data_IF_023067380591
#
_entry.id   IF_023067380591
#
_cell.length_a   1.000
_cell.length_b   1.000
_cell.length_c   1.000
_cell.angle_alpha   90.00
_cell.angle_beta   90.00
_cell.angle_gamma   90.00
#
_symmetry.space_group_name_H-M   'P 1'
#
loop_
_entity.id
_entity.type
_entity.pdbx_description
1 polymer ?
2 non-polymer ?
3 water ?
#
# COMPACT_ATOMS: atom_id res chain seq x y z
N UNK A 1 8.81 -14.22 27.10
CA UNK A 1 7.68 -13.24 27.15
C UNK A 1 6.40 -13.82 26.53
N UNK A 2 5.80 -13.15 25.55
CA UNK A 2 4.38 -13.41 25.18
C UNK A 2 4.01 -14.84 24.77
N UNK A 3 3.01 -15.39 25.46
CA UNK A 3 2.51 -16.72 25.18
C UNK A 3 1.11 -16.71 24.56
N UNK A 4 0.35 -15.64 24.79
CA UNK A 4 -1.04 -15.59 24.33
C UNK A 4 -1.52 -14.17 24.07
N UNK A 5 -2.36 -14.02 23.06
CA UNK A 5 -3.21 -12.83 22.90
C UNK A 5 -4.61 -13.27 23.30
N UNK A 6 -5.21 -12.56 24.24
CA UNK A 6 -6.52 -12.93 24.77
C UNK A 6 -7.56 -11.86 24.47
N UNK A 7 -8.84 -12.27 24.52
CA UNK A 7 -9.97 -11.35 24.37
C UNK A 7 -9.94 -10.62 23.05
N UNK A 8 -9.63 -11.36 21.99
CA UNK A 8 -9.47 -10.80 20.65
C UNK A 8 -10.74 -10.95 19.85
N UNK A 9 -11.17 -9.87 19.21
CA UNK A 9 -12.15 -9.96 18.14
C UNK A 9 -11.43 -10.16 16.80
N UNK A 10 -12.08 -10.89 15.89
CA UNK A 10 -11.52 -11.14 14.58
C UNK A 10 -12.57 -10.77 13.53
N UNK A 11 -12.14 -10.11 12.44
CA UNK A 11 -13.10 -9.71 11.40
C UNK A 11 -13.87 -10.91 10.87
N UNK A 12 -15.18 -10.74 10.70
CA UNK A 12 -16.03 -11.76 10.11
C UNK A 12 -16.29 -12.95 11.03
N UNK A 13 -15.82 -12.85 12.27
CA UNK A 13 -16.08 -13.90 13.26
C UNK A 13 -16.86 -13.34 14.43
N UNK A 14 -17.71 -14.19 15.02
CA UNK A 14 -18.47 -13.86 16.19
C UNK A 14 -17.57 -14.08 17.42
N UNK A 15 -17.86 -13.34 18.48
CA UNK A 15 -17.28 -13.61 19.78
C UNK A 15 -15.81 -13.22 19.96
N UNK A 16 -15.20 -13.84 20.98
CA UNK A 16 -13.82 -13.53 21.37
C UNK A 16 -12.94 -14.75 21.18
N UNK A 17 -11.64 -14.49 21.00
CA UNK A 17 -10.70 -15.49 20.56
C UNK A 17 -9.39 -15.35 21.29
N UNK A 18 -8.76 -16.49 21.51
CA UNK A 18 -7.45 -16.57 22.14
C UNK A 18 -6.44 -17.06 21.09
N UNK A 19 -5.33 -16.33 20.97
CA UNK A 19 -4.31 -16.68 19.99
C UNK A 19 -3.07 -17.11 20.74
N UNK A 20 -2.76 -18.40 20.67
CA UNK A 20 -1.61 -18.96 21.36
C UNK A 20 -0.34 -18.81 20.54
N UNK A 21 0.76 -18.45 21.20
CA UNK A 21 2.03 -18.18 20.53
C UNK A 21 3.13 -19.09 21.04
N UNK A 22 3.97 -19.56 20.12
CA UNK A 22 5.11 -20.39 20.47
C UNK A 22 6.20 -20.23 19.44
N UNK A 23 7.43 -20.01 19.92
CA UNK A 23 8.63 -19.91 19.08
C UNK A 23 8.47 -18.88 17.94
N UNK A 24 7.85 -17.76 18.27
CA UNK A 24 7.66 -16.66 17.32
C UNK A 24 6.55 -16.90 16.31
N UNK A 25 5.80 -17.98 16.50
CA UNK A 25 4.68 -18.33 15.60
C UNK A 25 3.36 -18.45 16.35
N UNK A 26 2.28 -18.45 15.58
CA UNK A 26 0.95 -18.73 16.11
C UNK A 26 0.81 -20.24 16.16
N UNK A 27 0.61 -20.78 17.36
CA UNK A 27 0.52 -22.23 17.51
C UNK A 27 -0.92 -22.72 17.38
N UNK A 28 -1.87 -21.91 17.82
CA UNK A 28 -3.28 -22.30 17.81
C UNK A 28 -4.17 -21.08 18.04
N UNK A 29 -5.38 -21.16 17.51
CA UNK A 29 -6.39 -20.12 17.71
C UNK A 29 -7.63 -20.82 18.24
N UNK A 30 -8.11 -20.35 19.39
CA UNK A 30 -9.19 -21.01 20.12
C UNK A 30 -10.27 -20.00 20.48
N UNK A 31 -11.53 -20.35 20.20
CA UNK A 31 -12.65 -19.51 20.61
C UNK A 31 -12.76 -19.45 22.12
N UNK A 32 -13.20 -18.29 22.63
CA UNK A 32 -13.54 -18.12 24.05
C UNK A 32 -15.06 -18.03 24.18
N UNK A 33 -15.58 -18.44 25.34
CA UNK A 33 -17.02 -18.33 25.61
C UNK A 33 -17.35 -17.13 26.52
N UNK A 34 -16.31 -16.43 26.96
CA UNK A 34 -16.45 -15.21 27.75
C UNK A 34 -15.12 -14.49 27.80
N UNK A 35 -15.03 -13.46 28.63
CA UNK A 35 -13.79 -12.72 28.81
C UNK A 35 -12.79 -13.51 29.67
N UNK A 36 -11.55 -13.59 29.20
CA UNK A 36 -10.45 -14.28 29.91
C UNK A 36 -9.74 -13.31 30.84
N UNK A 37 -9.24 -13.81 31.99
CA UNK A 37 -8.46 -12.94 32.85
C UNK A 37 -7.07 -12.67 32.24
N UNK A 38 -6.55 -11.49 32.52
CA UNK A 38 -5.17 -11.16 32.21
C UNK A 38 -4.22 -12.01 33.09
N UNK A 39 -3.01 -12.22 32.59
CA UNK A 39 -1.93 -12.82 33.35
C UNK A 39 -0.61 -12.40 32.68
N UNK A 40 0.51 -12.62 33.36
CA UNK A 40 1.82 -12.34 32.77
C UNK A 40 2.01 -13.21 31.53
N UNK A 41 2.62 -12.63 30.50
CA UNK A 41 2.81 -13.30 29.20
C UNK A 41 1.53 -13.42 28.34
N UNK A 42 0.42 -12.85 28.82
CA UNK A 42 -0.78 -12.64 27.99
C UNK A 42 -0.86 -11.16 27.62
N UNK A 43 -1.06 -10.88 26.34
CA UNK A 43 -1.34 -9.53 25.90
C UNK A 43 -2.86 -9.44 25.77
N UNK A 44 -3.47 -8.53 26.51
CA UNK A 44 -4.93 -8.42 26.50
C UNK A 44 -5.38 -7.48 25.40
N UNK A 45 -6.04 -8.04 24.39
CA UNK A 45 -6.63 -7.23 23.31
C UNK A 45 -7.86 -6.45 23.79
N UNK A 46 -8.36 -6.80 24.98
CA UNK A 46 -9.47 -6.05 25.63
C UNK A 46 -10.71 -5.90 24.75
N UNK A 47 -11.02 -6.97 24.03
CA UNK A 47 -12.19 -7.05 23.14
C UNK A 47 -12.05 -6.09 21.96
N UNK A 48 -10.80 -5.71 21.69
CA UNK A 48 -10.45 -4.98 20.46
C UNK A 48 -10.23 -5.95 19.33
N UNK A 49 -9.99 -5.41 18.15
CA UNK A 49 -9.87 -6.20 16.95
C UNK A 49 -8.40 -6.60 16.71
N UNK A 50 -8.16 -7.88 16.45
CA UNK A 50 -6.81 -8.37 16.11
C UNK A 50 -6.79 -8.76 14.64
N UNK A 51 -5.82 -8.20 13.92
CA UNK A 51 -5.69 -8.40 12.48
C UNK A 51 -4.21 -8.61 12.15
N UNK A 52 -3.93 -9.24 10.99
CA UNK A 52 -2.54 -9.26 10.58
C UNK A 52 -2.11 -7.81 10.27
N UNK A 53 -0.81 -7.56 10.17
CA UNK A 53 -0.34 -6.17 10.11
C UNK A 53 -0.89 -5.37 8.93
N UNK A 54 -0.99 -4.05 9.09
CA UNK A 54 -1.28 -3.21 7.91
C UNK A 54 -0.16 -3.37 6.89
N UNK A 55 -0.50 -3.12 5.63
CA UNK A 55 0.45 -3.25 4.55
C UNK A 55 0.44 -1.94 3.79
N UNK A 56 1.63 -1.49 3.36
CA UNK A 56 1.75 -0.36 2.44
C UNK A 56 2.20 -0.91 1.08
N UNK A 57 1.26 -1.18 0.16
CA UNK A 57 1.62 -1.79 -1.11
C UNK A 57 2.24 -0.82 -2.13
N UNK A 58 2.20 0.48 -1.85
CA UNK A 58 2.72 1.46 -2.83
C UNK A 58 3.16 2.74 -2.14
N UNK A 59 4.47 2.91 -1.97
CA UNK A 59 4.97 4.19 -1.47
C UNK A 59 6.28 4.49 -2.18
N UNK A 60 6.67 5.76 -2.18
CA UNK A 60 7.94 6.16 -2.77
C UNK A 60 8.84 6.66 -1.67
N UNK A 61 9.60 5.75 -1.08
CA UNK A 61 10.47 6.14 0.04
C UNK A 61 11.67 6.98 -0.40
N UNK A 62 11.97 7.01 -1.69
CA UNK A 62 13.04 7.91 -2.13
C UNK A 62 12.60 9.36 -2.27
N UNK A 63 11.29 9.58 -2.41
CA UNK A 63 10.74 10.94 -2.54
C UNK A 63 10.11 11.48 -1.24
N UNK A 64 9.98 10.60 -0.24
CA UNK A 64 9.27 10.97 0.98
C UNK A 64 9.99 12.08 1.74
N UNK A 65 9.22 12.96 2.39
CA UNK A 65 9.76 14.04 3.22
C UNK A 65 10.50 15.12 2.40
N UNK A 66 10.19 15.25 1.11
CA UNK A 66 10.83 16.29 0.26
C UNK A 66 9.85 17.35 -0.28
N UNK A 67 8.63 17.36 0.23
CA UNK A 67 7.62 18.32 -0.24
C UNK A 67 8.18 19.74 -0.25
N UNK A 68 8.17 20.37 -1.43
CA UNK A 68 8.64 21.73 -1.62
C UNK A 68 10.13 21.89 -1.88
N UNK A 69 10.84 20.78 -2.07
CA UNK A 69 12.29 20.81 -2.27
C UNK A 69 12.71 20.39 -3.68
N UNK A 70 13.47 21.25 -4.39
CA UNK A 70 13.69 22.68 -4.10
C UNK A 70 12.48 23.58 -4.36
N UNK A 71 11.47 23.06 -5.07
CA UNK A 71 10.28 23.83 -5.43
C UNK A 71 8.99 23.04 -5.21
N UNK A 72 7.87 23.76 -5.12
CA UNK A 72 6.56 23.13 -4.90
C UNK A 72 5.85 22.77 -6.19
N UNK A 73 5.02 21.72 -6.12
CA UNK A 73 4.03 21.35 -7.13
C UNK A 73 2.65 21.54 -6.46
N UNK A 74 1.87 22.60 -6.68
CA UNK A 74 1.99 23.78 -7.58
C UNK A 74 0.74 23.75 -8.48
N UNK A 75 0.85 23.15 -9.66
CA UNK A 75 -0.35 22.80 -10.43
C UNK A 75 -1.07 21.60 -9.80
N UNK A 76 -0.38 20.88 -8.91
CA UNK A 76 -0.94 19.67 -8.31
C UNK A 76 -1.22 18.60 -9.36
N UNK A 77 -0.31 18.43 -10.31
CA UNK A 77 -0.45 17.40 -11.34
C UNK A 77 0.65 16.33 -11.24
N UNK A 78 0.38 15.17 -11.80
CA UNK A 78 1.38 14.10 -11.92
C UNK A 78 2.61 14.65 -12.64
N UNK A 79 2.35 15.35 -13.74
CA UNK A 79 3.39 15.81 -14.64
C UNK A 79 4.31 16.86 -14.01
N UNK A 80 3.73 17.86 -13.35
CA UNK A 80 4.57 18.81 -12.65
C UNK A 80 5.32 18.13 -11.50
N UNK A 81 4.64 17.21 -10.81
CA UNK A 81 5.29 16.47 -9.72
C UNK A 81 6.56 15.78 -10.20
N UNK A 82 6.51 15.16 -11.38
CA UNK A 82 7.68 14.47 -11.96
C UNK A 82 8.81 15.48 -12.23
N UNK A 83 8.44 16.66 -12.71
CA UNK A 83 9.41 17.74 -12.96
C UNK A 83 10.06 18.22 -11.67
N UNK A 84 9.26 18.47 -10.65
CA UNK A 84 9.76 18.85 -9.35
C UNK A 84 10.63 17.75 -8.77
N UNK A 85 10.19 16.51 -8.88
CA UNK A 85 11.01 15.39 -8.42
C UNK A 85 12.35 15.34 -9.15
N UNK A 86 12.34 15.54 -10.48
CA UNK A 86 13.58 15.48 -11.25
C UNK A 86 14.60 16.48 -10.67
N UNK A 87 14.11 17.67 -10.29
CA UNK A 87 14.97 18.68 -9.69
C UNK A 87 15.55 18.21 -8.36
N UNK A 88 14.71 17.57 -7.54
CA UNK A 88 15.16 17.00 -6.26
C UNK A 88 16.08 15.79 -6.46
N UNK A 89 15.80 14.98 -7.46
CA UNK A 89 16.62 13.80 -7.75
C UNK A 89 18.09 14.18 -8.03
N UNK A 90 18.29 15.31 -8.72
CA UNK A 90 19.65 15.81 -9.04
C UNK A 90 20.45 16.17 -7.79
N UNK A 91 19.75 16.28 -6.66
CA UNK A 91 20.34 16.71 -5.37
C UNK A 91 20.47 15.57 -4.36
N UNK A 92 20.14 14.36 -4.77
CA UNK A 92 20.14 13.22 -3.83
C UNK A 92 21.53 12.91 -3.32
N UNK A 93 21.62 12.54 -2.06
CA UNK A 93 22.81 11.86 -1.55
C UNK A 93 22.39 10.57 -0.86
N UNK A 94 23.35 9.67 -0.70
CA UNK A 94 23.14 8.41 0.02
C UNK A 94 22.47 8.62 1.39
N UNK A 95 23.08 9.45 2.23
CA UNK A 95 22.59 9.66 3.59
C UNK A 95 21.25 10.38 3.61
N UNK A 96 21.04 11.30 2.66
CA UNK A 96 19.78 12.06 2.51
C UNK A 96 18.62 11.06 2.33
N UNK A 97 18.80 10.14 1.39
CA UNK A 97 17.78 9.12 1.08
C UNK A 97 17.52 8.23 2.30
N UNK A 98 18.58 7.73 2.93
CA UNK A 98 18.42 6.85 4.08
C UNK A 98 17.70 7.54 5.24
N UNK A 99 18.05 8.78 5.52
CA UNK A 99 17.43 9.50 6.63
C UNK A 99 15.95 9.72 6.40
N UNK A 100 15.59 10.15 5.19
CA UNK A 100 14.17 10.42 4.91
C UNK A 100 13.36 9.14 4.85
N UNK A 101 13.92 8.09 4.21
CA UNK A 101 13.25 6.78 4.17
C UNK A 101 12.99 6.30 5.60
N UNK A 102 14.01 6.39 6.46
CA UNK A 102 13.86 5.93 7.83
C UNK A 102 12.84 6.74 8.63
N UNK A 103 12.73 8.05 8.35
CA UNK A 103 11.74 8.89 9.06
C UNK A 103 10.33 8.36 8.80
N UNK A 104 10.02 8.12 7.54
CA UNK A 104 8.71 7.59 7.17
C UNK A 104 8.52 6.15 7.64
N UNK A 105 9.57 5.35 7.56
CA UNK A 105 9.47 3.97 8.05
C UNK A 105 9.10 3.89 9.52
N UNK A 106 9.65 4.80 10.33
CA UNK A 106 9.28 4.83 11.77
C UNK A 106 7.82 5.18 12.00
N UNK A 107 7.29 6.14 11.23
CA UNK A 107 5.85 6.42 11.26
C UNK A 107 5.07 5.16 10.88
N UNK A 108 5.56 4.43 9.88
CA UNK A 108 4.89 3.19 9.46
C UNK A 108 4.90 2.11 10.55
N UNK A 109 6.06 1.91 11.19
CA UNK A 109 6.14 0.96 12.33
C UNK A 109 5.12 1.37 13.40
N UNK A 110 5.09 2.66 13.72
CA UNK A 110 4.16 3.19 14.73
C UNK A 110 2.70 2.93 14.36
N UNK A 111 2.44 2.87 13.06
CA UNK A 111 1.11 2.67 12.49
C UNK A 111 0.79 1.22 12.13
N UNK A 112 1.57 0.28 12.70
CA UNK A 112 1.28 -1.15 12.60
C UNK A 112 1.51 -1.72 11.21
N UNK A 113 2.33 -1.03 10.42
CA UNK A 113 2.66 -1.48 9.07
C UNK A 113 3.94 -2.33 9.12
N UNK A 114 3.84 -3.60 8.77
CA UNK A 114 5.01 -4.49 8.84
C UNK A 114 5.47 -4.97 7.47
N UNK A 115 4.73 -4.55 6.43
CA UNK A 115 5.05 -4.93 5.04
C UNK A 115 4.90 -3.69 4.18
N UNK A 116 5.97 -3.34 3.46
CA UNK A 116 5.99 -2.11 2.65
C UNK A 116 6.65 -2.43 1.30
N UNK A 117 6.00 -1.99 0.21
CA UNK A 117 6.65 -2.02 -1.09
C UNK A 117 6.96 -0.57 -1.46
N UNK A 118 8.25 -0.24 -1.52
CA UNK A 118 8.66 1.07 -1.99
C UNK A 118 9.13 1.04 -3.44
N UNK A 119 8.61 1.98 -4.22
CA UNK A 119 9.18 2.25 -5.54
C UNK A 119 10.41 3.09 -5.34
N UNK A 120 11.41 2.93 -6.22
CA UNK A 120 12.61 3.76 -6.18
C UNK A 120 12.94 4.09 -7.62
N UNK A 121 13.07 5.39 -7.91
CA UNK A 121 13.33 5.88 -9.26
C UNK A 121 14.71 5.41 -9.72
N UNK A 122 14.75 4.63 -10.80
CA UNK A 122 16.00 4.12 -11.36
C UNK A 122 16.30 4.77 -12.74
N UNK A 123 15.66 5.91 -13.00
CA UNK A 123 16.01 6.76 -14.14
C UNK A 123 17.10 7.69 -13.63
N UNK A 124 18.26 7.11 -13.42
CA UNK A 124 19.35 7.80 -12.74
C UNK A 124 20.57 6.90 -12.85
N UNK A 125 21.52 7.31 -13.69
CA UNK A 125 22.71 6.50 -13.94
C UNK A 125 23.49 6.17 -12.67
N UNK A 126 23.35 7.02 -11.66
CA UNK A 126 24.10 6.85 -10.42
C UNK A 126 23.42 5.86 -9.49
N UNK A 127 22.13 5.60 -9.73
CA UNK A 127 21.31 4.72 -8.87
C UNK A 127 21.48 5.06 -7.38
N UNK A 128 21.57 6.35 -7.08
CA UNK A 128 21.89 6.80 -5.71
C UNK A 128 20.86 6.31 -4.70
N UNK A 129 19.58 6.57 -4.99
CA UNK A 129 18.50 6.21 -4.08
C UNK A 129 18.38 4.70 -3.95
N UNK A 130 18.56 3.97 -5.05
CA UNK A 130 18.47 2.50 -4.98
C UNK A 130 19.52 1.91 -4.05
N UNK A 131 20.76 2.36 -4.20
CA UNK A 131 21.85 1.86 -3.35
C UNK A 131 21.56 2.16 -1.87
N UNK A 132 21.06 3.37 -1.59
CA UNK A 132 20.67 3.72 -0.22
C UNK A 132 19.53 2.80 0.27
N UNK A 133 18.52 2.59 -0.59
CA UNK A 133 17.34 1.84 -0.17
C UNK A 133 17.67 0.38 0.09
N UNK A 134 18.62 -0.18 -0.65
CA UNK A 134 19.04 -1.56 -0.42
C UNK A 134 19.64 -1.73 0.98
N UNK A 135 20.31 -0.69 1.47
CA UNK A 135 20.84 -0.71 2.85
C UNK A 135 19.68 -0.56 3.84
N UNK A 136 18.78 0.38 3.56
CA UNK A 136 17.62 0.59 4.43
C UNK A 136 16.83 -0.72 4.57
N UNK A 137 16.65 -1.45 3.45
CA UNK A 137 15.93 -2.73 3.50
C UNK A 137 16.52 -3.68 4.54
N UNK A 138 17.85 -3.81 4.54
CA UNK A 138 18.51 -4.67 5.53
C UNK A 138 18.36 -4.13 6.96
N UNK A 139 18.49 -2.82 7.11
CA UNK A 139 18.43 -2.16 8.42
C UNK A 139 17.06 -2.28 9.09
N UNK A 140 15.99 -2.16 8.30
CA UNK A 140 14.64 -2.12 8.87
C UNK A 140 14.03 -3.53 9.02
N UNK A 141 14.74 -4.54 8.55
CA UNK A 141 14.20 -5.89 8.42
C UNK A 141 13.63 -6.50 9.73
N UNK A 142 14.20 -6.16 10.89
CA UNK A 142 13.57 -6.62 12.14
C UNK A 142 12.11 -6.17 12.35
N UNK A 143 11.72 -5.05 11.72
CA UNK A 143 10.41 -4.42 11.96
C UNK A 143 9.50 -4.42 10.74
N UNK A 144 10.10 -4.25 9.56
CA UNK A 144 9.36 -4.17 8.31
C UNK A 144 10.03 -5.02 7.24
N UNK A 145 9.25 -5.81 6.53
CA UNK A 145 9.75 -6.53 5.34
C UNK A 145 9.54 -5.56 4.16
N UNK A 146 10.63 -5.00 3.67
CA UNK A 146 10.58 -3.95 2.64
C UNK A 146 10.88 -4.56 1.28
N UNK A 147 9.93 -4.45 0.36
CA UNK A 147 10.18 -4.80 -1.05
C UNK A 147 10.62 -3.55 -1.80
N UNK A 148 11.61 -3.71 -2.67
CA UNK A 148 12.07 -2.57 -3.46
C UNK A 148 11.64 -2.80 -4.92
N UNK A 149 10.89 -1.84 -5.46
CA UNK A 149 10.44 -1.90 -6.84
C UNK A 149 11.26 -0.91 -7.66
N UNK A 150 12.00 -1.42 -8.64
CA UNK A 150 12.77 -0.57 -9.52
C UNK A 150 11.83 0.18 -10.47
N UNK A 151 11.77 1.49 -10.32
CA UNK A 151 10.77 2.31 -11.01
C UNK A 151 11.44 3.21 -12.04
N UNK A 152 11.28 2.89 -13.34
CA UNK A 152 11.90 3.71 -14.39
C UNK A 152 11.04 4.95 -14.64
N UNK A 153 11.13 5.90 -13.71
CA UNK A 153 10.20 7.04 -13.63
C UNK A 153 10.10 7.83 -14.93
N UNK A 154 11.20 7.92 -15.68
CA UNK A 154 11.22 8.73 -16.91
C UNK A 154 11.07 7.90 -18.18
N UNK A 155 10.66 6.64 -17.98
CA UNK A 155 10.42 5.72 -19.08
C UNK A 155 11.55 4.73 -19.24
N UNK A 156 11.22 3.59 -19.85
CA UNK A 156 12.20 2.56 -20.17
C UNK A 156 12.81 2.91 -21.53
N UNK A 157 11.93 3.13 -22.51
CA UNK A 157 12.36 3.43 -23.89
C UNK A 157 12.60 4.92 -24.11
N UNK A 158 12.01 5.77 -23.25
CA UNK A 158 12.04 7.23 -23.43
C UNK A 158 13.15 7.95 -22.64
N UNK A 159 13.99 7.19 -21.95
CA UNK A 159 15.07 7.74 -21.13
C UNK A 159 16.38 7.05 -21.54
N UNK A 160 17.51 7.80 -21.61
CA UNK A 160 18.77 7.19 -22.06
C UNK A 160 19.17 6.02 -21.18
N UNK A 161 19.44 4.88 -21.82
CA UNK A 161 19.83 3.65 -21.10
C UNK A 161 18.79 3.17 -20.09
N UNK A 162 17.54 3.53 -20.34
CA UNK A 162 16.46 3.17 -19.40
C UNK A 162 16.34 1.67 -19.16
N UNK A 163 16.36 0.88 -20.24
CA UNK A 163 16.26 -0.57 -20.07
C UNK A 163 17.48 -1.14 -19.32
N UNK A 164 18.67 -0.69 -19.71
CA UNK A 164 19.92 -1.12 -19.03
C UNK A 164 19.90 -0.80 -17.54
N UNK A 165 19.46 0.41 -17.19
CA UNK A 165 19.40 0.79 -15.79
C UNK A 165 18.38 -0.01 -15.00
N UNK A 166 17.24 -0.28 -15.62
CA UNK A 166 16.23 -1.13 -14.99
C UNK A 166 16.79 -2.52 -14.67
N UNK A 167 17.49 -3.09 -15.66
CA UNK A 167 18.09 -4.42 -15.48
C UNK A 167 19.19 -4.34 -14.41
N UNK A 168 19.99 -3.28 -14.44
CA UNK A 168 21.05 -3.11 -13.41
C UNK A 168 20.42 -3.11 -12.02
N UNK A 169 19.29 -2.40 -11.89
CA UNK A 169 18.57 -2.38 -10.62
C UNK A 169 18.17 -3.77 -10.12
N UNK A 170 17.70 -4.63 -11.02
CA UNK A 170 17.40 -6.03 -10.69
C UNK A 170 18.66 -6.80 -10.30
N UNK A 171 19.74 -6.58 -11.04
CA UNK A 171 21.03 -7.23 -10.73
C UNK A 171 21.56 -6.82 -9.37
N UNK A 172 21.21 -5.63 -8.93
CA UNK A 172 21.60 -5.14 -7.61
C UNK A 172 20.67 -5.63 -6.52
N UNK A 173 19.55 -6.24 -6.91
CA UNK A 173 18.69 -6.86 -5.91
C UNK A 173 17.27 -6.35 -5.78
N UNK A 174 16.83 -5.44 -6.64
CA UNK A 174 15.42 -4.99 -6.56
C UNK A 174 14.47 -6.17 -6.72
N UNK A 175 13.42 -6.18 -5.90
CA UNK A 175 12.48 -7.32 -5.80
C UNK A 175 11.41 -7.32 -6.88
N UNK A 176 11.14 -6.13 -7.40
CA UNK A 176 10.01 -5.89 -8.29
C UNK A 176 10.43 -5.05 -9.49
N UNK A 177 9.95 -5.42 -10.68
CA UNK A 177 10.22 -4.67 -11.90
C UNK A 177 9.06 -3.71 -12.16
N UNK A 178 9.40 -2.43 -12.36
CA UNK A 178 8.39 -1.40 -12.65
C UNK A 178 8.39 -0.97 -14.10
N UNK A 179 7.41 -0.13 -14.44
CA UNK A 179 7.27 0.45 -15.78
C UNK A 179 6.29 1.61 -15.65
N UNK A 180 6.21 2.41 -16.71
CA UNK A 180 5.34 3.61 -16.68
C UNK A 180 4.87 3.91 -18.12
N UNK A 181 4.08 2.98 -18.68
CA UNK A 181 3.86 3.05 -20.13
C UNK A 181 3.17 4.34 -20.62
N UNK A 182 2.25 4.91 -19.83
CA UNK A 182 1.58 6.17 -20.21
C UNK A 182 2.51 7.40 -20.22
N UNK A 183 3.72 7.28 -19.66
CA UNK A 183 4.68 8.40 -19.67
C UNK A 183 5.73 8.26 -20.78
N UNK A 184 5.74 7.10 -21.46
CA UNK A 184 6.60 6.89 -22.63
C UNK A 184 6.15 7.82 -23.75
N UNK A 185 7.08 8.16 -24.63
CA UNK A 185 6.78 9.13 -25.69
C UNK A 185 5.60 8.74 -26.55
N UNK A 186 5.45 7.45 -26.79
CA UNK A 186 4.41 6.95 -27.68
C UNK A 186 3.72 5.73 -27.12
N UNK A 187 2.50 5.51 -27.61
CA UNK A 187 1.74 4.31 -27.28
C UNK A 187 2.56 3.04 -27.60
N UNK A 188 3.27 3.05 -28.73
CA UNK A 188 4.07 1.90 -29.14
C UNK A 188 5.23 1.65 -28.16
N UNK A 189 5.92 2.72 -27.75
CA UNK A 189 6.93 2.57 -26.66
C UNK A 189 6.28 2.05 -25.38
N UNK A 190 5.06 2.51 -25.08
CA UNK A 190 4.31 2.02 -23.90
C UNK A 190 4.16 0.50 -23.95
N UNK A 191 3.63 -0.02 -25.05
CA UNK A 191 3.40 -1.46 -25.19
C UNK A 191 4.73 -2.22 -25.19
N UNK A 192 5.72 -1.71 -25.88
CA UNK A 192 7.00 -2.38 -25.99
C UNK A 192 7.63 -2.44 -24.59
N UNK A 193 7.49 -1.35 -23.86
CA UNK A 193 8.09 -1.27 -22.52
C UNK A 193 7.54 -2.40 -21.65
N UNK A 194 6.27 -2.75 -21.83
CA UNK A 194 5.69 -3.85 -21.04
C UNK A 194 6.24 -5.22 -21.42
N UNK A 195 6.43 -5.46 -22.70
CA UNK A 195 7.12 -6.68 -23.13
C UNK A 195 8.48 -6.81 -22.45
N UNK A 196 9.25 -5.72 -22.45
CA UNK A 196 10.59 -5.71 -21.86
C UNK A 196 10.54 -5.93 -20.33
N UNK A 197 9.54 -5.34 -19.67
CA UNK A 197 9.35 -5.48 -18.23
C UNK A 197 9.05 -6.93 -17.88
N UNK A 198 8.12 -7.55 -18.61
CA UNK A 198 7.80 -8.97 -18.39
C UNK A 198 8.99 -9.88 -18.65
N UNK A 199 9.74 -9.59 -19.71
CA UNK A 199 10.93 -10.37 -20.02
C UNK A 199 11.94 -10.31 -18.88
N UNK A 200 12.16 -9.12 -18.32
CA UNK A 200 13.06 -8.99 -17.17
C UNK A 200 12.56 -9.74 -15.94
N UNK A 201 11.27 -9.63 -15.65
CA UNK A 201 10.70 -10.34 -14.49
C UNK A 201 10.87 -11.85 -14.62
N UNK A 202 10.71 -12.36 -15.84
CA UNK A 202 10.90 -13.80 -16.07
C UNK A 202 12.37 -14.20 -16.02
N UNK A 203 13.25 -13.36 -16.57
CA UNK A 203 14.70 -13.62 -16.55
C UNK A 203 15.23 -13.70 -15.11
N UNK A 204 14.76 -12.81 -14.24
CA UNK A 204 15.28 -12.70 -12.87
C UNK A 204 14.37 -13.31 -11.79
N UNK A 205 13.22 -13.86 -12.19
CA UNK A 205 12.21 -14.36 -11.26
C UNK A 205 11.83 -13.28 -10.22
N UNK A 206 11.30 -12.17 -10.71
CA UNK A 206 10.91 -11.06 -9.84
C UNK A 206 9.43 -10.76 -10.05
N UNK A 207 8.85 -9.98 -9.13
CA UNK A 207 7.47 -9.54 -9.25
C UNK A 207 7.42 -8.36 -10.22
N UNK A 208 6.22 -7.98 -10.64
CA UNK A 208 6.03 -6.83 -11.52
C UNK A 208 5.03 -5.89 -10.86
N UNK A 209 5.29 -4.58 -10.92
CA UNK A 209 4.31 -3.60 -10.47
C UNK A 209 4.45 -2.40 -11.37
N UNK A 210 3.47 -2.23 -12.27
CA UNK A 210 3.50 -1.17 -13.30
C UNK A 210 2.74 0.07 -12.84
N UNK A 211 3.36 1.25 -12.92
CA UNK A 211 2.58 2.50 -12.81
C UNK A 211 1.77 2.56 -14.10
N UNK A 212 0.48 2.24 -14.00
CA UNK A 212 -0.27 1.88 -15.20
C UNK A 212 -1.45 2.83 -15.45
N UNK A 213 -1.39 3.59 -16.56
CA UNK A 213 -2.50 4.48 -16.94
C UNK A 213 -2.85 5.49 -15.84
N UNK A 214 -1.84 6.09 -15.21
CA UNK A 214 -2.08 7.14 -14.20
C UNK A 214 -2.28 8.48 -14.91
N UNK A 215 -3.44 8.60 -15.55
CA UNK A 215 -3.72 9.75 -16.43
C UNK A 215 -5.22 9.74 -16.75
N UNK A 216 -5.83 10.93 -16.81
CA UNK A 216 -7.25 11.05 -17.16
C UNK A 216 -7.41 11.01 -18.68
N UNK A 217 -6.97 9.91 -19.29
CA UNK A 217 -7.03 9.77 -20.74
C UNK A 217 -7.79 8.48 -21.01
N UNK A 218 -8.99 8.60 -21.59
CA UNK A 218 -9.83 7.43 -21.84
C UNK A 218 -9.21 6.44 -22.83
N UNK A 219 -8.15 6.88 -23.52
CA UNK A 219 -7.43 6.04 -24.50
C UNK A 219 -6.21 5.36 -23.90
N UNK A 220 -5.93 5.60 -22.62
CA UNK A 220 -4.78 4.99 -21.96
C UNK A 220 -5.22 3.63 -21.44
N UNK A 221 -4.85 2.57 -22.17
CA UNK A 221 -5.33 1.21 -21.92
C UNK A 221 -4.16 0.23 -21.81
N UNK A 222 -3.08 0.65 -21.18
CA UNK A 222 -1.94 -0.24 -21.00
C UNK A 222 -2.28 -1.41 -20.08
N UNK A 223 -3.26 -1.21 -19.21
CA UNK A 223 -3.72 -2.29 -18.32
C UNK A 223 -4.07 -3.57 -19.08
N UNK A 224 -4.63 -3.47 -20.30
CA UNK A 224 -4.97 -4.71 -21.02
C UNK A 224 -3.72 -5.50 -21.40
N UNK A 225 -2.62 -4.80 -21.68
CA UNK A 225 -1.38 -5.48 -22.03
C UNK A 225 -0.77 -6.12 -20.76
N UNK A 226 -0.78 -5.37 -19.65
CA UNK A 226 -0.28 -5.92 -18.39
C UNK A 226 -1.03 -7.23 -18.05
N UNK A 227 -2.36 -7.19 -18.13
CA UNK A 227 -3.14 -8.39 -17.82
C UNK A 227 -2.93 -9.53 -18.83
N UNK A 228 -2.89 -9.21 -20.12
CA UNK A 228 -2.73 -10.23 -21.16
C UNK A 228 -1.37 -10.93 -21.07
N UNK A 229 -0.32 -10.15 -20.82
CA UNK A 229 1.03 -10.72 -20.70
C UNK A 229 1.12 -11.61 -19.46
N UNK A 230 0.48 -11.19 -18.37
CA UNK A 230 0.45 -12.00 -17.14
C UNK A 230 -0.25 -13.32 -17.44
N UNK A 231 -1.39 -13.23 -18.13
CA UNK A 231 -2.17 -14.44 -18.42
C UNK A 231 -1.37 -15.39 -19.30
N UNK A 232 -0.73 -14.84 -20.31
CA UNK A 232 0.08 -15.63 -21.23
C UNK A 232 1.21 -16.37 -20.52
N UNK A 233 1.86 -15.68 -19.57
CA UNK A 233 3.00 -16.24 -18.83
C UNK A 233 2.55 -17.06 -17.61
N UNK A 234 1.24 -17.08 -17.35
CA UNK A 234 0.68 -17.77 -16.18
C UNK A 234 1.21 -17.21 -14.87
N UNK A 235 1.37 -15.90 -14.80
CA UNK A 235 2.06 -15.32 -13.64
C UNK A 235 1.25 -14.25 -12.91
N UNK A 236 -0.06 -14.31 -13.06
CA UNK A 236 -0.96 -13.31 -12.48
C UNK A 236 -0.67 -12.87 -11.07
N UNK A 237 -0.43 -13.82 -10.16
CA UNK A 237 -0.19 -13.56 -8.75
C UNK A 237 0.99 -12.62 -8.51
N UNK A 238 1.94 -12.67 -9.44
CA UNK A 238 3.19 -11.95 -9.31
C UNK A 238 3.11 -10.54 -9.89
N UNK A 239 1.95 -10.19 -10.45
CA UNK A 239 1.82 -8.95 -11.23
C UNK A 239 0.81 -7.97 -10.61
N UNK A 240 1.16 -6.68 -10.61
CA UNK A 240 0.31 -5.62 -10.08
C UNK A 240 0.24 -4.48 -11.08
N UNK A 241 -0.97 -3.90 -11.25
CA UNK A 241 -1.14 -2.65 -11.99
C UNK A 241 -1.48 -1.58 -10.97
N UNK A 242 -0.55 -0.65 -10.73
CA UNK A 242 -0.80 0.47 -9.81
C UNK A 242 -1.52 1.60 -10.54
N UNK A 243 -2.38 2.30 -9.77
CA UNK A 243 -3.11 3.49 -10.21
C UNK A 243 -4.32 3.18 -11.09
N UNK A 244 -4.06 2.82 -12.35
CA UNK A 244 -5.13 2.64 -13.37
C UNK A 244 -6.25 3.69 -13.26
N UNK A 245 -5.85 4.94 -13.02
CA UNK A 245 -6.84 6.03 -12.87
C UNK A 245 -7.57 6.31 -14.18
N UNK A 246 -6.95 5.98 -15.32
CA UNK A 246 -7.65 6.14 -16.61
C UNK A 246 -8.93 5.33 -16.61
N UNK A 247 -8.96 4.24 -15.86
CA UNK A 247 -10.11 3.35 -15.85
C UNK A 247 -11.37 4.07 -15.38
N UNK A 248 -11.19 5.11 -14.54
CA UNK A 248 -12.31 5.94 -14.08
C UNK A 248 -13.03 6.62 -15.26
N UNK A 249 -12.31 6.78 -16.38
CA UNK A 249 -12.79 7.53 -17.52
C UNK A 249 -13.16 6.68 -18.73
N UNK A 250 -13.00 5.36 -18.62
CA UNK A 250 -13.39 4.45 -19.72
C UNK A 250 -14.91 4.41 -19.92
N UNK A 251 -15.33 4.19 -21.17
CA UNK A 251 -16.73 3.83 -21.38
C UNK A 251 -17.02 2.46 -20.75
N UNK A 252 -18.29 2.25 -20.39
CA UNK A 252 -18.72 1.06 -19.67
C UNK A 252 -18.57 -0.24 -20.46
N UNK A 253 -18.72 -0.14 -21.78
CA UNK A 253 -18.69 -1.32 -22.66
C UNK A 253 -17.29 -1.89 -22.72
N UNK A 254 -16.30 -1.05 -22.97
CA UNK A 254 -14.91 -1.50 -22.96
C UNK A 254 -14.56 -2.07 -21.58
N UNK A 255 -14.94 -1.36 -20.53
CA UNK A 255 -14.64 -1.81 -19.17
C UNK A 255 -15.19 -3.21 -18.92
N UNK A 256 -16.42 -3.46 -19.37
CA UNK A 256 -17.00 -4.79 -19.20
C UNK A 256 -16.19 -5.88 -19.90
N UNK A 257 -15.79 -5.60 -21.15
CA UNK A 257 -14.97 -6.53 -21.93
C UNK A 257 -13.66 -6.76 -21.19
N UNK A 258 -13.04 -5.66 -20.78
CA UNK A 258 -11.76 -5.73 -20.07
C UNK A 258 -11.84 -6.55 -18.79
N UNK A 259 -12.94 -6.41 -18.05
CA UNK A 259 -13.02 -7.09 -16.74
C UNK A 259 -12.90 -8.61 -16.79
N UNK A 260 -13.36 -9.20 -17.88
CA UNK A 260 -13.23 -10.63 -18.08
C UNK A 260 -11.75 -11.02 -18.06
N UNK A 261 -10.95 -10.29 -18.84
CA UNK A 261 -9.49 -10.48 -18.84
C UNK A 261 -8.88 -10.19 -17.46
N UNK A 262 -9.33 -9.12 -16.81
CA UNK A 262 -8.75 -8.79 -15.50
C UNK A 262 -8.97 -9.94 -14.51
N UNK A 263 -10.18 -10.50 -14.49
CA UNK A 263 -10.37 -11.64 -13.57
C UNK A 263 -9.63 -12.90 -13.99
N UNK A 264 -9.64 -13.23 -15.30
CA UNK A 264 -8.90 -14.40 -15.79
C UNK A 264 -7.39 -14.32 -15.50
N UNK A 265 -6.83 -13.11 -15.63
CA UNK A 265 -5.40 -12.90 -15.48
C UNK A 265 -4.93 -13.06 -14.04
N UNK A 266 -5.79 -12.74 -13.09
CA UNK A 266 -5.44 -12.86 -11.68
C UNK A 266 -4.47 -11.81 -11.16
N UNK A 267 -4.27 -10.73 -11.91
CA UNK A 267 -3.34 -9.64 -11.49
C UNK A 267 -3.97 -8.78 -10.40
N UNK A 268 -3.12 -8.05 -9.68
CA UNK A 268 -3.52 -7.23 -8.55
C UNK A 268 -3.61 -5.77 -8.95
N UNK A 269 -4.43 -5.01 -8.24
CA UNK A 269 -4.58 -3.57 -8.51
C UNK A 269 -4.36 -2.79 -7.23
N UNK A 270 -3.65 -1.68 -7.36
CA UNK A 270 -3.46 -0.74 -6.25
C UNK A 270 -4.11 0.60 -6.63
N UNK A 271 -5.01 1.07 -5.78
CA UNK A 271 -5.54 2.42 -5.89
C UNK A 271 -4.86 3.25 -4.79
N UNK A 272 -4.63 4.55 -5.04
CA UNK A 272 -3.94 5.41 -4.08
C UNK A 272 -4.79 6.63 -3.81
N UNK A 273 -5.86 6.46 -3.00
CA UNK A 273 -6.94 7.45 -2.85
C UNK A 273 -6.50 8.86 -2.46
N UNK A 274 -5.54 9.01 -1.55
CA UNK A 274 -5.18 10.36 -1.09
C UNK A 274 -4.53 11.14 -2.22
N UNK A 275 -3.67 10.45 -2.96
CA UNK A 275 -2.96 11.07 -4.08
C UNK A 275 -3.85 11.20 -5.32
N UNK A 276 -4.63 10.17 -5.63
CA UNK A 276 -5.47 10.19 -6.84
C UNK A 276 -6.49 11.33 -6.77
N UNK A 277 -7.12 11.54 -5.61
CA UNK A 277 -8.15 12.60 -5.51
C UNK A 277 -7.52 13.98 -5.74
N UNK A 278 -6.26 14.10 -5.38
CA UNK A 278 -5.49 15.34 -5.50
C UNK A 278 -4.99 15.57 -6.94
N UNK A 279 -4.36 14.55 -7.55
CA UNK A 279 -3.73 14.72 -8.87
C UNK A 279 -4.65 14.53 -10.07
N UNK A 280 -5.72 13.76 -9.91
CA UNK A 280 -6.65 13.48 -11.01
C UNK A 280 -7.72 14.57 -11.08
N UNK A 281 -8.35 14.69 -12.25
CA UNK A 281 -9.36 15.73 -12.48
C UNK A 281 -8.80 17.15 -12.60
N UNK A 282 -7.48 17.27 -12.65
CA UNK A 282 -6.83 18.60 -12.74
C UNK A 282 -6.97 19.27 -14.09
N UNK A 283 -7.40 18.52 -15.11
CA UNK A 283 -7.60 19.09 -16.45
C UNK A 283 -9.07 19.31 -16.77
N UNK A 284 -9.94 18.91 -15.85
CA UNK A 284 -11.36 19.26 -15.92
C UNK A 284 -11.55 20.68 -15.37
N UNK A 285 -12.61 21.36 -15.79
CA UNK A 285 -13.00 22.55 -15.03
C UNK A 285 -14.07 22.08 -14.03
N UNK A 286 -15.33 22.20 -14.43
CA UNK A 286 -16.46 21.71 -13.65
C UNK A 286 -17.53 21.19 -14.60
N UNK A 287 -18.14 20.03 -14.29
CA UNK A 287 -17.86 19.17 -13.12
C UNK A 287 -16.47 18.54 -13.23
N UNK A 288 -15.94 18.04 -12.12
CA UNK A 288 -14.59 17.52 -12.06
C UNK A 288 -14.64 16.05 -11.62
N UNK A 289 -13.98 15.16 -12.38
CA UNK A 289 -14.06 13.73 -12.09
C UNK A 289 -13.23 13.39 -10.85
N UNK A 290 -13.62 12.30 -10.19
CA UNK A 290 -12.89 11.85 -9.00
C UNK A 290 -11.55 11.25 -9.37
N UNK A 291 -11.55 10.36 -10.36
CA UNK A 291 -10.30 9.85 -10.92
C UNK A 291 -9.66 8.69 -10.17
N UNK A 292 -10.41 7.99 -9.32
CA UNK A 292 -9.90 6.74 -8.72
C UNK A 292 -10.32 5.58 -9.63
N UNK A 293 -9.49 4.53 -9.68
CA UNK A 293 -9.86 3.36 -10.49
C UNK A 293 -11.16 2.71 -9.98
N UNK A 294 -11.68 1.72 -10.72
CA UNK A 294 -13.01 1.15 -10.44
C UNK A 294 -13.00 0.13 -9.30
N UNK A 295 -12.64 0.62 -8.11
CA UNK A 295 -12.48 -0.22 -6.92
C UNK A 295 -13.75 -0.99 -6.58
N UNK A 296 -14.88 -0.28 -6.53
CA UNK A 296 -16.14 -0.91 -6.14
C UNK A 296 -16.46 -2.07 -7.10
N UNK A 297 -16.27 -1.83 -8.39
CA UNK A 297 -16.55 -2.84 -9.40
C UNK A 297 -15.59 -4.03 -9.33
N UNK A 298 -14.34 -3.73 -9.09
CA UNK A 298 -13.34 -4.79 -8.86
C UNK A 298 -13.75 -5.69 -7.69
N UNK A 299 -14.14 -5.10 -6.58
CA UNK A 299 -14.56 -5.87 -5.41
C UNK A 299 -15.77 -6.74 -5.75
N UNK A 300 -16.72 -6.15 -6.46
CA UNK A 300 -17.94 -6.86 -6.88
C UNK A 300 -17.60 -8.04 -7.80
N UNK A 301 -16.53 -7.91 -8.57
CA UNK A 301 -16.10 -8.95 -9.53
C UNK A 301 -15.07 -9.94 -8.98
N UNK A 302 -14.67 -9.77 -7.72
CA UNK A 302 -13.66 -10.62 -7.09
C UNK A 302 -12.26 -10.41 -7.62
N UNK A 303 -12.00 -9.20 -8.13
CA UNK A 303 -10.67 -8.81 -8.60
C UNK A 303 -9.93 -8.20 -7.42
N UNK A 304 -8.71 -8.69 -7.17
CA UNK A 304 -7.96 -8.19 -6.01
C UNK A 304 -7.53 -6.73 -6.17
N UNK A 305 -8.06 -5.89 -5.28
CA UNK A 305 -7.71 -4.46 -5.29
C UNK A 305 -7.42 -4.04 -3.85
N UNK A 306 -6.50 -3.09 -3.69
CA UNK A 306 -6.04 -2.65 -2.37
C UNK A 306 -5.59 -1.19 -2.43
N UNK A 307 -5.29 -0.60 -1.27
CA UNK A 307 -4.97 0.83 -1.20
C UNK A 307 -3.56 1.12 -0.74
N UNK A 308 -2.87 2.05 -1.42
CA UNK A 308 -1.57 2.56 -0.98
C UNK A 308 -1.63 4.04 -0.64
N UNK A 309 -0.63 4.51 0.11
CA UNK A 309 -0.53 5.95 0.43
C UNK A 309 0.15 6.70 -0.70
N UNK A 310 1.05 6.01 -1.40
CA UNK A 310 1.75 6.52 -2.58
C UNK A 310 2.91 7.48 -2.22
N UNK A 311 2.58 8.68 -1.77
CA UNK A 311 3.59 9.70 -1.46
C UNK A 311 3.27 10.23 -0.07
N UNK A 312 4.29 10.37 0.76
CA UNK A 312 4.13 10.96 2.09
C UNK A 312 5.03 12.19 2.20
N UNK A 313 4.40 13.36 2.27
CA UNK A 313 5.11 14.64 2.33
C UNK A 313 6.17 14.73 1.23
N UNK A 314 5.74 14.47 -0.01
CA UNK A 314 6.64 14.41 -1.16
C UNK A 314 6.24 15.36 -2.28
N UNK A 315 6.82 15.18 -3.49
CA UNK A 315 6.58 16.08 -4.63
C UNK A 315 5.19 15.99 -5.22
N UNK A 316 4.46 14.91 -4.90
CA UNK A 316 3.09 14.78 -5.38
C UNK A 316 2.05 14.98 -4.31
N UNK A 317 2.43 14.84 -3.04
CA UNK A 317 1.44 14.88 -1.96
C UNK A 317 2.04 15.50 -0.72
N UNK A 318 1.59 16.71 -0.36
CA UNK A 318 2.28 17.41 0.72
C UNK A 318 1.91 16.95 2.13
N UNK A 319 0.88 16.12 2.24
CA UNK A 319 0.37 15.70 3.55
C UNK A 319 0.76 14.24 3.90
N UNK A 320 0.13 13.71 4.94
CA UNK A 320 0.28 12.32 5.32
C UNK A 320 0.99 12.10 6.63
N UNK A 321 0.59 11.05 7.34
CA UNK A 321 1.34 10.52 8.48
C UNK A 321 1.56 9.01 8.26
N UNK A 322 1.49 8.60 6.99
CA UNK A 322 1.65 7.18 6.59
C UNK A 322 0.65 6.28 7.31
N UNK A 323 -0.60 6.75 7.38
CA UNK A 323 -1.64 6.11 8.18
C UNK A 323 -2.64 5.38 7.27
N UNK A 324 -2.67 4.05 7.33
CA UNK A 324 -3.49 3.28 6.36
C UNK A 324 -5.00 3.43 6.60
N UNK A 325 -5.43 3.58 7.86
CA UNK A 325 -6.85 3.85 8.11
C UNK A 325 -7.30 5.17 7.50
N UNK A 326 -6.37 6.13 7.41
CA UNK A 326 -6.69 7.40 6.76
C UNK A 326 -6.81 7.27 5.24
N UNK A 327 -5.90 6.51 4.66
CA UNK A 327 -5.97 6.18 3.23
C UNK A 327 -7.31 5.51 2.93
N UNK A 328 -7.63 4.50 3.75
CA UNK A 328 -8.89 3.75 3.64
C UNK A 328 -10.11 4.66 3.72
N UNK A 329 -10.12 5.54 4.72
CA UNK A 329 -11.21 6.52 4.90
C UNK A 329 -11.45 7.31 3.59
N UNK A 330 -10.38 7.85 3.00
CA UNK A 330 -10.52 8.64 1.77
C UNK A 330 -11.08 7.74 0.66
N UNK A 331 -10.52 6.55 0.52
CA UNK A 331 -10.97 5.67 -0.57
C UNK A 331 -12.42 5.27 -0.45
N UNK A 332 -12.89 4.94 0.76
CA UNK A 332 -14.30 4.58 0.96
C UNK A 332 -15.24 5.72 0.53
N UNK A 333 -14.85 6.96 0.82
CA UNK A 333 -15.67 8.12 0.48
C UNK A 333 -15.67 8.37 -1.03
N UNK A 334 -14.48 8.43 -1.62
CA UNK A 334 -14.39 8.79 -3.05
C UNK A 334 -14.95 7.68 -3.94
N UNK A 335 -14.75 6.43 -3.52
CA UNK A 335 -15.31 5.29 -4.23
C UNK A 335 -16.77 4.96 -3.91
N UNK A 336 -17.35 5.70 -2.95
CA UNK A 336 -18.72 5.49 -2.50
C UNK A 336 -18.96 4.07 -2.02
N UNK A 337 -17.98 3.56 -1.28
CA UNK A 337 -18.11 2.27 -0.61
C UNK A 337 -18.60 2.55 0.80
N UNK A 338 -19.84 3.06 0.89
CA UNK A 338 -20.31 3.69 2.13
C UNK A 338 -21.44 2.94 2.81
N UNK A 339 -21.76 1.77 2.28
CA UNK A 339 -22.68 0.83 2.96
C UNK A 339 -22.04 0.33 4.23
N UNK A 340 -22.84 -0.02 5.24
CA UNK A 340 -22.24 -0.50 6.48
C UNK A 340 -21.22 -1.64 6.22
N UNK A 341 -21.63 -2.64 5.44
CA UNK A 341 -20.76 -3.79 5.21
C UNK A 341 -19.54 -3.43 4.41
N UNK A 342 -19.70 -2.51 3.45
CA UNK A 342 -18.59 -2.05 2.63
C UNK A 342 -17.54 -1.34 3.48
N UNK A 343 -18.01 -0.50 4.39
CA UNK A 343 -17.10 0.19 5.31
C UNK A 343 -16.44 -0.81 6.25
N UNK A 344 -17.24 -1.70 6.83
CA UNK A 344 -16.71 -2.69 7.77
C UNK A 344 -15.65 -3.59 7.14
N UNK A 345 -15.91 -4.00 5.89
CA UNK A 345 -14.99 -4.90 5.17
C UNK A 345 -13.80 -4.11 4.61
N UNK A 346 -13.84 -2.78 4.76
CA UNK A 346 -12.77 -1.88 4.28
C UNK A 346 -11.38 -2.29 4.72
N UNK A 347 -11.25 -2.86 5.92
CA UNK A 347 -9.92 -3.32 6.40
C UNK A 347 -9.23 -4.26 5.42
N UNK A 348 -10.00 -5.05 4.68
CA UNK A 348 -9.37 -5.98 3.73
C UNK A 348 -8.50 -5.23 2.74
N UNK A 349 -8.92 -4.01 2.40
CA UNK A 349 -8.21 -3.21 1.38
C UNK A 349 -6.85 -2.73 1.85
N UNK A 350 -6.60 -2.81 3.15
CA UNK A 350 -5.31 -2.41 3.70
C UNK A 350 -4.62 -3.52 4.51
N UNK A 351 -5.15 -4.74 4.39
CA UNK A 351 -4.54 -5.92 5.03
C UNK A 351 -4.41 -7.07 4.01
N UNK A 352 -5.39 -7.96 3.99
CA UNK A 352 -5.31 -9.17 3.17
C UNK A 352 -5.11 -8.92 1.68
N UNK A 353 -5.83 -7.93 1.13
CA UNK A 353 -5.75 -7.72 -0.32
C UNK A 353 -4.34 -7.20 -0.67
N UNK A 354 -3.80 -6.37 0.19
CA UNK A 354 -2.45 -5.83 -0.01
C UNK A 354 -1.38 -6.89 0.18
N UNK A 355 -1.59 -7.81 1.13
CA UNK A 355 -0.68 -8.97 1.25
C UNK A 355 -0.64 -9.80 -0.03
N UNK A 356 -1.82 -10.05 -0.62
CA UNK A 356 -1.87 -10.74 -1.90
C UNK A 356 -1.09 -10.01 -2.99
N UNK A 357 -1.26 -8.69 -3.03
CA UNK A 357 -0.54 -7.84 -4.00
C UNK A 357 0.98 -7.96 -3.88
N UNK A 358 1.45 -8.09 -2.64
CA UNK A 358 2.89 -8.25 -2.36
C UNK A 358 3.35 -9.71 -2.46
N UNK A 359 2.43 -10.60 -2.86
CA UNK A 359 2.72 -12.04 -2.97
C UNK A 359 3.25 -12.64 -1.66
N UNK A 360 2.73 -12.18 -0.54
CA UNK A 360 3.26 -12.60 0.78
C UNK A 360 2.90 -14.05 1.09
N UNK A 361 3.87 -14.76 1.66
CA UNK A 361 3.81 -16.20 1.90
C UNK A 361 3.51 -16.56 3.35
N UNK A 362 3.60 -15.58 4.24
CA UNK A 362 3.47 -15.82 5.67
C UNK A 362 2.71 -14.60 6.21
N UNK A 363 1.40 -14.61 6.03
CA UNK A 363 0.56 -13.47 6.39
C UNK A 363 -0.84 -13.92 6.79
N UNK A 364 -1.32 -13.44 7.94
CA UNK A 364 -2.65 -13.77 8.41
C UNK A 364 -2.64 -14.46 9.76
N UNK A 365 -3.75 -14.34 10.49
CA UNK A 365 -3.88 -14.94 11.81
C UNK A 365 -4.27 -16.41 11.61
N UNK A 366 -3.25 -17.25 11.48
CA UNK A 366 -3.46 -18.67 11.23
C UNK A 366 -2.36 -19.49 11.87
N UNK A 367 -2.74 -20.65 12.40
CA UNK A 367 -1.78 -21.57 13.02
C UNK A 367 -0.64 -21.87 12.04
N UNK A 368 0.59 -21.76 12.53
CA UNK A 368 1.78 -22.01 11.74
C UNK A 368 2.44 -20.78 11.14
N UNK A 369 1.68 -19.68 11.04
CA UNK A 369 2.22 -18.41 10.56
C UNK A 369 3.07 -17.74 11.65
N UNK A 370 3.99 -16.85 11.24
CA UNK A 370 4.72 -16.00 12.18
C UNK A 370 3.71 -15.20 12.98
N UNK A 371 4.03 -14.94 14.25
CA UNK A 371 3.16 -14.20 15.15
C UNK A 371 3.34 -12.71 14.87
N UNK A 372 2.79 -12.29 13.74
CA UNK A 372 2.84 -10.90 13.28
C UNK A 372 1.38 -10.46 13.23
N UNK A 373 1.01 -9.52 14.08
CA UNK A 373 -0.39 -9.13 14.23
C UNK A 373 -0.46 -7.78 14.95
N UNK A 374 -1.56 -7.06 14.75
CA UNK A 374 -1.74 -5.80 15.44
C UNK A 374 -3.09 -5.78 16.12
N UNK A 375 -3.22 -4.92 17.12
CA UNK A 375 -4.44 -4.83 17.94
C UNK A 375 -4.97 -3.40 17.81
N UNK A 376 -6.22 -3.27 17.33
CA UNK A 376 -6.90 -1.97 17.23
C UNK A 376 -7.92 -1.88 18.35
N UNK A 377 -7.95 -0.74 19.07
CA UNK A 377 -8.91 -0.52 20.17
C UNK A 377 -10.30 -0.16 19.61
N UNK A 378 -10.91 -1.12 18.94
CA UNK A 378 -12.17 -0.93 18.21
C UNK A 378 -12.88 -2.27 18.12
N UNK A 379 -14.20 -2.22 17.95
CA UNK A 379 -15.02 -3.43 17.96
C UNK A 379 -15.03 -4.20 16.65
N UNK A 380 -14.79 -3.50 15.55
CA UNK A 380 -14.82 -4.09 14.22
C UNK A 380 -14.23 -3.09 13.25
N UNK A 381 -14.18 -3.45 11.97
CA UNK A 381 -13.59 -2.56 10.95
C UNK A 381 -14.31 -1.22 10.83
N UNK A 382 -15.64 -1.25 10.93
CA UNK A 382 -16.43 -0.02 10.81
C UNK A 382 -16.04 0.96 11.92
N UNK A 383 -16.00 0.46 13.15
CA UNK A 383 -15.66 1.28 14.32
C UNK A 383 -14.22 1.81 14.21
N UNK A 384 -13.28 0.95 13.80
CA UNK A 384 -11.88 1.34 13.66
C UNK A 384 -11.76 2.48 12.66
N UNK A 385 -12.46 2.31 11.55
CA UNK A 385 -12.45 3.30 10.46
C UNK A 385 -13.11 4.60 10.93
N UNK A 386 -14.32 4.50 11.49
CA UNK A 386 -15.04 5.71 11.92
C UNK A 386 -14.24 6.57 12.89
N UNK A 387 -13.65 5.92 13.89
CA UNK A 387 -12.94 6.63 14.95
C UNK A 387 -11.46 6.87 14.67
N UNK A 388 -10.98 6.36 13.53
CA UNK A 388 -9.59 6.54 13.09
C UNK A 388 -8.65 6.17 14.23
N UNK A 389 -8.84 4.97 14.77
CA UNK A 389 -8.12 4.52 15.96
C UNK A 389 -6.63 4.31 15.67
N UNK A 390 -5.78 4.53 16.69
CA UNK A 390 -4.38 4.18 16.54
C UNK A 390 -4.16 2.68 16.69
N UNK A 391 -2.93 2.23 16.51
CA UNK A 391 -2.60 0.82 16.72
C UNK A 391 -2.18 0.69 18.19
N UNK A 392 -2.98 -0.02 18.97
CA UNK A 392 -2.70 -0.15 20.40
C UNK A 392 -1.40 -0.92 20.65
N UNK A 393 -1.25 -2.05 19.96
CA UNK A 393 -0.02 -2.85 19.95
C UNK A 393 0.25 -3.38 18.56
N UNK A 394 1.53 -3.38 18.20
CA UNK A 394 1.99 -4.10 17.02
C UNK A 394 2.95 -5.19 17.49
N UNK A 395 2.69 -6.42 17.07
CA UNK A 395 3.44 -7.61 17.49
C UNK A 395 4.10 -8.23 16.27
N UNK A 396 5.41 -8.51 16.37
CA UNK A 396 6.13 -9.11 15.27
C UNK A 396 7.05 -10.20 15.83
N UNK A 397 6.94 -11.40 15.25
CA UNK A 397 7.65 -12.58 15.79
C UNK A 397 7.31 -12.80 17.26
N UNK A 398 6.08 -12.46 17.63
CA UNK A 398 5.62 -12.62 19.01
C UNK A 398 6.16 -11.62 20.01
N UNK A 399 6.78 -10.55 19.51
CA UNK A 399 7.28 -9.49 20.40
C UNK A 399 6.62 -8.18 20.07
N UNK A 400 6.33 -7.38 21.10
CA UNK A 400 5.79 -6.03 20.87
C UNK A 400 6.85 -5.10 20.27
N UNK A 401 6.55 -4.54 19.09
CA UNK A 401 7.45 -3.60 18.42
C UNK A 401 6.92 -2.16 18.35
N UNK A 402 5.65 -1.97 18.70
CA UNK A 402 5.09 -0.62 18.82
C UNK A 402 3.87 -0.65 19.73
N UNK A 403 3.65 0.46 20.44
CA UNK A 403 2.42 0.61 21.21
C UNK A 403 1.98 2.06 21.25
N UNK A 404 0.67 2.27 21.33
CA UNK A 404 0.11 3.61 21.50
C UNK A 404 -0.82 3.61 22.70
N UNK A 405 -0.50 4.45 23.67
CA UNK A 405 -1.41 4.78 24.76
C UNK A 405 -2.41 5.79 24.21
N UNK A 406 -3.70 5.42 24.09
CA UNK A 406 -4.60 6.33 23.37
C UNK A 406 -4.84 7.67 24.08
N UNK A 407 -5.20 8.68 23.30
CA UNK A 407 -5.60 9.98 23.84
C UNK A 407 -6.68 9.83 24.91
N UNK A 408 -6.71 10.77 25.84
CA UNK A 408 -7.75 10.80 26.84
C UNK A 408 -8.42 12.16 26.85
N UNK A 409 -9.70 12.15 26.47
CA UNK A 409 -10.47 13.39 26.32
C UNK A 409 -11.52 13.50 27.41
N UNK A 410 -11.58 14.67 28.06
CA UNK A 410 -12.52 14.91 29.12
C UNK A 410 -13.31 16.18 28.80
N UNK A 411 -14.62 16.16 29.00
CA UNK A 411 -15.39 17.41 28.98
C UNK A 411 -15.82 17.74 30.41
N UNK A 412 -15.79 19.03 30.75
CA UNK A 412 -16.08 19.47 32.12
C UNK A 412 -17.47 20.09 32.16
N UNK A 413 -18.47 19.23 32.36
CA UNK A 413 -19.86 19.66 32.35
C UNK A 413 -20.26 19.97 33.81
N UNK A 414 -21.41 19.50 34.26
CA UNK A 414 -21.74 19.60 35.70
C UNK A 414 -20.74 18.75 36.48
N UNK A 415 -20.34 17.64 35.88
CA UNK A 415 -19.23 16.82 36.36
C UNK A 415 -18.31 16.53 35.16
N UNK A 416 -17.04 16.17 35.42
CA UNK A 416 -16.18 15.72 34.30
C UNK A 416 -16.67 14.43 33.67
N UNK A 417 -16.57 14.31 32.35
CA UNK A 417 -17.01 13.10 31.65
C UNK A 417 -15.96 12.74 30.63
N UNK A 418 -15.56 11.47 30.61
CA UNK A 418 -14.66 10.97 29.57
C UNK A 418 -15.42 10.81 28.26
N UNK A 419 -14.81 11.25 27.17
CA UNK A 419 -15.44 11.14 25.88
C UNK A 419 -14.63 10.18 25.00
N UNK A 420 -15.26 9.13 24.49
CA UNK A 420 -14.56 8.15 23.63
C UNK A 420 -15.15 8.05 22.23
N UNK A 421 -16.22 8.80 21.97
CA UNK A 421 -16.84 8.87 20.64
C UNK A 421 -17.50 7.56 20.15
N UNK A 422 -17.76 6.62 21.06
CA UNK A 422 -18.61 5.46 20.72
C UNK A 422 -20.00 5.97 21.15
N UNK A 423 -21.16 5.74 20.52
CA UNK A 423 -21.65 4.65 19.63
C UNK A 423 -21.80 3.27 20.27
X LIG B 1 3.71 5.77 -7.09
#
# INVERSE_FOLDING_TARGET
ALQTIINARLPGEEGLWQIHLQDGKISAIDAQSGVMPITENSLDAEQGLVIPPFVEPHIHLDTTQTAGQPNWNQSGTLFEGIERWAERKALLTHDDVKQRAWQTLKWQIANGIQHVRTHVDVSDATLTALKAMLEVKQEVAPWIDLQIAAFPQEGILSYPNGEALLEEALRLGADVVGAIPHFEFTREYGVESLHKTFALAQKYDRLIDVHCDEIDDEQSRFVETVAALAHHEGMGARVTASHTTAMHSYNGAYTSRLFRLLKMSGINFVANPLVNIHLQGRFDTYPKRRGITRVKEMLESGINVCFGHDDVCGPWYPLGTANMLQVLHMGLHVCQLMGYGQINDGLNLITHHSARTLNLQDYGIAAGNSANLIILPAENGFDALRRQVPVRYSVRGGKVIASTQPAQTTVYLEQPEAIDYKR
FE FE
#
